data_IF_608252844171
#
_entry.id   IF_608252844171
#
_cell.length_a   1.000
_cell.length_b   1.000
_cell.length_c   1.000
_cell.angle_alpha   90.00
_cell.angle_beta   90.00
_cell.angle_gamma   90.00
#
_symmetry.space_group_name_H-M   'P 1'
#
loop_
_entity.id
_entity.type
_entity.pdbx_description
1 polymer ?
#
# COMPACT_ATOMS: atom_id res chain seq x y z
N UNK A 1 10.31 -2.86 -23.55
CA UNK A 1 9.91 -3.98 -23.52
C UNK A 1 10.17 -4.68 -22.08
N UNK A 2 11.03 -5.38 -22.00
CA UNK A 2 11.42 -6.02 -21.25
C UNK A 2 11.43 -5.56 -19.57
N UNK A 3 12.09 -4.04 -19.35
CA UNK A 3 11.62 -3.26 -18.17
C UNK A 3 10.09 -3.25 -17.33
N UNK A 4 9.56 -3.20 -18.42
CA UNK A 4 7.83 -3.31 -18.24
C UNK A 4 7.43 -4.92 -17.52
N UNK A 5 7.73 -5.54 -18.37
CA UNK A 5 7.80 -7.00 -17.84
C UNK A 5 8.40 -7.51 -16.35
N UNK A 6 9.97 -7.10 -16.07
CA UNK A 6 10.15 -6.89 -14.91
C UNK A 6 9.84 -6.06 -13.94
N UNK A 7 9.16 -4.71 -13.88
CA UNK A 7 8.37 -4.16 -13.25
C UNK A 7 6.85 -5.18 -13.01
N UNK A 8 6.47 -5.90 -13.73
CA UNK A 8 4.91 -6.18 -13.43
C UNK A 8 5.76 -7.67 -12.93
N UNK A 9 6.52 -8.34 -13.47
CA UNK A 9 6.60 -9.78 -12.42
C UNK A 9 7.21 -9.06 -10.56
N UNK A 10 7.79 -8.08 -10.60
CA UNK A 10 8.24 -7.56 -9.21
C UNK A 10 6.88 -6.93 -8.64
N UNK A 11 6.08 -6.37 -8.49
CA UNK A 11 5.01 -5.82 -8.29
C UNK A 11 4.07 -7.44 -8.01
N UNK A 12 3.74 -8.15 -8.95
CA UNK A 12 3.02 -9.87 -8.12
C UNK A 12 3.41 -10.19 -7.08
N UNK A 13 4.99 -10.51 -7.16
CA UNK A 13 5.94 -10.85 -6.00
C UNK A 13 5.81 -10.05 -5.20
N UNK A 14 6.29 -8.97 -4.96
CA UNK A 14 5.81 -8.27 -3.34
C UNK A 14 4.73 -8.16 -2.98
N UNK A 15 3.51 -8.07 -3.80
CA UNK A 15 2.14 -7.94 -3.71
C UNK A 15 1.30 -9.36 -2.87
N UNK A 16 1.86 -10.51 -3.62
CA UNK A 16 1.45 -11.95 -3.37
C UNK A 16 2.36 -12.16 -1.38
N UNK A 17 3.29 -11.88 -1.43
CA UNK A 17 4.28 -11.73 -0.74
C UNK A 17 3.53 -10.83 0.64
N UNK A 18 3.05 -9.86 0.33
CA UNK A 18 2.17 -8.90 1.45
C UNK A 18 0.99 -9.48 1.97
N UNK A 19 0.34 -9.76 0.88
CA UNK A 19 -0.60 -10.69 1.21
C UNK A 19 -0.95 -11.93 1.79
N UNK A 20 0.21 -12.60 1.79
CA UNK A 20 0.88 -13.85 2.49
C UNK A 20 1.38 -13.22 4.10
N UNK A 21 1.93 -12.38 4.12
CA UNK A 21 2.31 -12.05 5.77
C UNK A 21 0.99 -11.46 6.42
N UNK A 22 0.35 -10.77 5.84
CA UNK A 22 -0.98 -10.43 5.95
C UNK A 22 -2.22 -11.31 6.75
N UNK A 23 -2.42 -12.81 5.86
CA UNK A 23 -2.96 -13.67 6.34
C UNK A 23 -2.57 -14.14 7.25
N UNK A 24 -1.15 -14.25 7.55
CA UNK A 24 -0.39 -15.02 8.52
C UNK A 24 -0.65 -14.16 9.90
N UNK A 25 -0.76 -12.59 10.20
CA UNK A 25 -1.59 -11.91 10.84
C UNK A 25 -2.71 -11.80 11.05
N UNK A 26 -3.50 -12.74 10.67
CA UNK A 26 -5.30 -13.02 10.84
C UNK A 26 -5.96 -11.47 10.60
N UNK A 27 -4.92 -10.60 9.48
CA UNK A 27 -5.60 -9.38 9.09
C UNK A 27 -6.37 -9.14 7.78
N UNK A 28 -6.58 -10.55 7.19
CA UNK A 28 -7.57 -10.91 6.07
C UNK A 28 -7.14 -12.08 6.04
N UNK A 29 -8.68 -12.65 5.19
CA UNK A 29 -8.99 -14.39 5.19
C UNK A 29 -7.92 -15.08 4.74
N UNK A 30 -7.67 -16.83 5.99
CA UNK A 30 -6.70 -17.32 6.06
C UNK A 30 -6.44 -17.89 3.93
N UNK A 31 -7.49 -18.12 3.47
CA UNK A 31 -7.58 -18.76 2.12
C UNK A 31 -6.30 -17.85 1.49
N UNK A 32 -6.13 -16.68 1.89
CA UNK A 32 -4.35 -15.98 1.30
C UNK A 32 -3.32 -16.81 1.41
N UNK A 33 -3.54 -16.67 2.71
CA UNK A 33 -2.29 -17.38 3.29
C UNK A 33 -1.76 -19.14 2.73
N UNK A 34 -2.84 -19.74 2.07
CA UNK A 34 -2.47 -21.13 1.14
C UNK A 34 -1.40 -20.60 0.45
N UNK A 35 -0.31 -21.81 0.72
CA UNK A 35 0.81 -21.80 0.23
C UNK A 35 0.82 -23.32 -0.70
N UNK A 36 1.23 -23.01 -2.21
CA UNK A 36 1.15 -24.35 -3.12
C UNK A 36 2.35 -25.22 -2.45
N UNK A 37 1.90 -26.97 -2.69
CA UNK A 37 2.36 -27.36 -1.71
C UNK A 37 3.73 -27.94 -2.70
N UNK A 38 3.76 -27.57 -3.86
CA UNK A 38 5.01 -27.86 -5.14
C UNK A 38 6.27 -26.73 -4.98
N UNK A 39 5.23 -25.43 -4.77
CA UNK A 39 6.48 -24.54 -5.59
C UNK A 39 6.33 -22.88 -4.39
N UNK A 40 5.30 -23.55 -3.27
CA UNK A 40 5.76 -23.00 -1.68
C UNK A 40 5.65 -21.08 -2.05
N UNK A 41 4.78 -21.16 -2.72
CA UNK A 41 4.46 -19.84 -3.67
C UNK A 41 2.83 -19.21 -3.02
N UNK A 42 2.16 -18.24 -2.50
CA UNK A 42 0.64 -18.25 -2.43
C UNK A 42 -0.04 -17.71 -3.51
N UNK A 43 -0.64 -19.27 -4.17
CA UNK A 43 -1.05 -19.34 -5.88
C UNK A 43 -2.70 -18.48 -5.38
N UNK A 44 -3.41 -18.53 -4.16
CA UNK A 44 -4.19 -17.71 -4.18
C UNK A 44 -3.97 -16.12 -4.52
N UNK A 45 -3.16 -15.85 -3.66
CA UNK A 45 -3.09 -14.48 -3.60
C UNK A 45 -2.96 -13.71 -4.79
N UNK A 46 -1.99 -14.53 -5.52
CA UNK A 46 -1.63 -14.62 -7.44
C UNK A 46 -2.75 -14.65 -7.97
N UNK A 47 -3.44 -15.47 -7.94
CA UNK A 47 -4.84 -16.03 -8.74
C UNK A 47 -5.77 -14.30 -8.40
N UNK A 48 -5.98 -14.34 -7.41
CA UNK A 48 -6.83 -13.24 -6.98
C UNK A 48 -6.46 -11.58 -7.48
N UNK A 49 -4.76 -11.45 -7.70
CA UNK A 49 -4.43 -10.39 -8.17
C UNK A 49 -4.68 -10.30 -9.63
N UNK A 50 -4.64 -11.29 -10.44
CA UNK A 50 -4.70 -11.66 -11.76
C UNK A 50 -6.01 -11.52 -12.19
N UNK A 51 -7.30 -11.93 -11.14
CA UNK A 51 -8.40 -11.25 -11.60
C UNK A 51 -8.48 -9.70 -11.19
N UNK A 52 -8.03 -9.38 -10.49
CA UNK A 52 -8.00 -7.58 -10.50
C UNK A 52 -7.27 -7.32 -11.33
N UNK A 53 -6.63 -7.46 -11.73
CA UNK A 53 -5.89 -6.98 -13.44
C UNK A 53 -6.26 -7.34 -14.48
N UNK A 54 -7.25 -8.14 -14.45
CA UNK A 54 -8.15 -8.28 -15.52
C UNK A 54 -9.21 -8.01 -15.81
N UNK A 55 -9.69 -7.46 -14.44
CA UNK A 55 -10.72 -6.45 -14.62
C UNK A 55 -10.66 -4.78 -14.88
N UNK A 56 -8.84 -4.34 -14.91
CA UNK A 56 -8.93 -2.84 -14.62
C UNK A 56 -9.17 -2.70 -15.63
N UNK A 57 -8.75 -3.19 -17.36
CA UNK A 57 -8.79 -2.17 -18.37
C UNK A 57 -10.24 -1.76 -18.86
N UNK A 58 -11.16 -3.09 -18.28
CA UNK A 58 -12.11 -2.52 -18.47
C UNK A 58 -13.31 -1.36 -18.38
N UNK A 59 -12.55 -0.46 -17.40
CA UNK A 59 -12.47 0.76 -16.32
C UNK A 59 -12.07 1.83 -17.13
N UNK A 60 -11.26 1.70 -17.98
CA UNK A 60 -10.29 2.74 -19.18
C UNK A 60 -9.51 3.33 -18.14
N UNK A 61 -8.99 4.48 -19.17
CA UNK A 61 -8.13 5.62 -18.74
C UNK A 61 -8.55 6.45 -17.12
N UNK A 62 -9.38 6.63 -17.02
CA UNK A 62 -9.71 7.27 -15.91
C UNK A 62 -9.99 6.23 -14.37
N UNK A 63 -10.34 5.20 -14.65
CA UNK A 63 -10.08 4.65 -13.36
C UNK A 63 -8.20 4.21 -13.15
N UNK A 64 -7.57 4.30 -14.01
CA UNK A 64 -6.12 4.08 -13.93
C UNK A 64 -5.41 5.51 -13.08
N UNK A 65 -5.70 6.84 -13.58
CA UNK A 65 -5.60 7.15 -12.16
C UNK A 65 -5.88 7.28 -11.04
N UNK A 66 -7.26 7.24 -10.67
CA UNK A 66 -7.71 6.65 -9.15
C UNK A 66 -6.76 5.75 -8.90
N UNK A 67 -6.23 4.86 -9.82
CA UNK A 67 -5.35 3.77 -8.81
C UNK A 67 -3.92 4.65 -8.65
N UNK A 68 -3.55 5.16 -9.17
CA UNK A 68 -2.31 6.08 -8.94
C UNK A 68 -2.31 6.90 -7.85
N UNK A 69 -3.37 7.95 -8.20
CA UNK A 69 -3.50 8.54 -6.76
C UNK A 69 -3.45 7.94 -5.23
N UNK A 70 -4.06 6.84 -5.31
CA UNK A 70 -4.20 5.97 -3.71
C UNK A 70 -2.93 5.02 -4.11
N UNK A 71 -2.64 4.89 -4.82
CA UNK A 71 -1.58 3.95 -4.87
C UNK A 71 0.23 4.91 -4.25
N UNK A 72 0.18 6.43 -4.70
CA UNK A 72 1.02 7.47 -4.19
C UNK A 72 0.82 8.08 -2.71
N UNK A 73 -1.03 7.98 -2.56
CA UNK A 73 -1.27 8.53 -0.83
C UNK A 73 -0.76 7.35 -0.43
N UNK A 74 -0.71 5.75 -0.29
CA UNK A 74 -0.48 4.37 -0.24
C UNK A 74 0.91 4.73 0.63
N UNK A 75 1.49 5.06 -0.42
CA UNK A 75 3.06 5.10 -0.77
C UNK A 75 3.75 6.29 0.18
N UNK A 76 2.93 7.08 0.41
CA UNK A 76 3.52 8.51 1.20
C UNK A 76 2.88 8.25 3.15
N UNK A 77 1.87 7.27 3.27
CA UNK A 77 1.97 7.04 4.51
C UNK A 77 2.64 6.03 4.62
N UNK A 78 3.13 4.92 3.96
CA UNK A 78 4.37 3.93 4.17
C UNK A 78 5.08 4.49 4.51
N UNK A 79 5.88 5.51 3.81
CA UNK A 79 6.98 6.19 3.91
C UNK A 79 7.32 6.94 5.56
N UNK A 80 5.96 7.39 5.69
CA UNK A 80 5.76 7.98 7.25
C UNK A 80 5.82 7.26 8.14
N UNK A 81 5.57 5.57 8.29
CA UNK A 81 5.19 4.83 9.11
C UNK A 81 6.75 4.42 9.45
N UNK A 82 7.74 3.94 8.06
CA UNK A 82 9.56 3.49 7.95
C UNK A 82 10.14 4.71 8.19
N UNK A 83 9.88 5.81 8.39
CA UNK A 83 10.89 6.83 8.48
C UNK A 83 10.84 7.29 9.80
N UNK A 84 9.52 6.76 10.31
CA UNK A 84 9.20 6.99 12.01
C UNK A 84 9.45 6.03 12.52
N UNK A 85 9.97 4.47 11.82
CA UNK A 85 10.38 3.62 13.13
C UNK A 85 11.76 3.93 12.56
N UNK A 86 12.06 4.24 11.62
CA UNK A 86 13.75 4.62 11.84
C UNK A 86 14.08 5.32 13.10
N UNK A 87 13.27 6.61 13.36
CA UNK A 87 13.71 7.39 13.78
C UNK A 87 13.52 6.66 15.56
N UNK A 88 12.58 5.76 15.44
CA UNK A 88 12.35 5.71 16.76
C UNK A 88 13.37 4.64 17.20
N UNK A 89 13.72 4.14 16.17
CA UNK A 89 14.72 2.54 16.57
C UNK A 89 16.45 3.22 16.69
N UNK A 90 16.67 4.31 16.02
CA UNK A 90 17.89 4.59 15.72
C UNK A 90 18.15 6.16 17.11
N UNK A 91 16.77 6.66 18.10
CA UNK A 91 17.32 7.26 18.89
C UNK A 91 17.62 5.86 20.21
N UNK A 92 17.01 4.90 20.00
CA UNK A 92 17.37 4.11 21.10
C UNK A 92 18.45 3.45 20.78
N UNK A 93 19.18 3.32 19.41
CA UNK A 93 20.49 3.02 19.09
C UNK A 93 22.06 4.18 18.96
N UNK A 94 21.40 5.32 19.72
CA UNK A 94 21.69 6.54 19.93
C UNK A 94 22.46 6.85 18.99
N UNK A 95 22.22 6.68 17.23
CA UNK A 95 22.84 7.13 16.21
C UNK A 95 22.46 8.46 15.80
N UNK A 96 22.79 9.38 15.77
CA UNK A 96 22.50 10.48 15.27
C UNK A 96 22.25 10.87 14.21
N UNK A 97 22.98 10.09 12.79
CA UNK A 97 22.61 10.03 11.50
C UNK A 97 21.75 9.60 11.14
N UNK A 98 21.36 8.28 11.64
CA UNK A 98 20.06 7.58 11.49
C UNK A 98 18.79 8.28 11.87
N UNK A 99 18.79 9.12 12.87
CA UNK A 99 17.84 9.85 13.62
C UNK A 99 17.61 11.15 12.65
N UNK A 100 18.70 11.72 12.17
CA UNK A 100 18.26 12.53 11.40
C UNK A 100 17.65 12.29 10.42
N UNK A 101 18.13 11.89 9.66
CA UNK A 101 17.56 11.14 8.17
C UNK A 101 15.91 10.56 8.81
N UNK A 102 15.64 10.02 9.87
CA UNK A 102 14.53 9.68 9.88
C UNK A 102 13.71 10.78 10.11
N UNK A 103 13.82 11.89 10.79
CA UNK A 103 13.13 12.80 11.00
C UNK A 103 12.69 13.52 9.88
N UNK A 104 13.57 14.12 9.24
CA UNK A 104 13.77 14.57 7.71
C UNK A 104 12.73 13.73 6.53
N UNK A 105 12.96 12.25 6.63
CA UNK A 105 12.10 11.48 5.89
C UNK A 105 10.41 11.58 6.47
N UNK A 106 10.66 11.69 8.07
CA UNK A 106 9.00 11.48 8.37
C UNK A 106 8.10 12.87 8.33
N UNK A 107 9.18 14.27 8.10
CA UNK A 107 8.72 15.45 7.67
C UNK A 107 8.02 15.52 6.49
N UNK A 108 8.65 14.99 5.26
CA UNK A 108 8.83 14.98 4.10
C UNK A 108 7.24 14.49 3.19
N UNK A 109 7.33 13.02 4.08
CA UNK A 109 6.53 12.11 4.01
C UNK A 109 5.01 12.70 4.44
N UNK A 110 5.02 13.23 5.29
CA UNK A 110 3.44 14.23 5.86
C UNK A 110 3.81 15.59 5.24
N UNK A 111 4.32 15.93 5.06
CA UNK A 111 4.01 17.13 4.12
C UNK A 111 3.52 16.75 2.64
N UNK A 112 4.34 15.46 2.41
CA UNK A 112 3.98 15.38 0.78
C UNK A 112 2.24 14.57 0.91
N UNK A 113 1.73 14.03 1.79
CA UNK A 113 0.69 13.42 2.05
C UNK A 113 -0.04 14.71 2.18
N UNK A 114 0.47 15.51 2.94
CA UNK A 114 -0.76 16.72 3.26
C UNK A 114 -0.91 17.54 2.02
N UNK A 115 -0.34 17.44 1.09
CA UNK A 115 -0.37 18.10 -0.31
C UNK A 115 -1.32 17.29 -1.37
N UNK A 116 -1.50 15.93 -1.20
CA UNK A 116 -1.88 15.28 -1.99
C UNK A 116 -3.49 15.15 -1.23
N UNK A 117 -3.52 15.42 0.26
CA UNK A 117 -5.08 15.64 0.41
C UNK A 117 -5.53 17.08 0.43
N UNK A 118 -5.09 18.12 0.27
CA UNK A 118 -5.44 19.20 0.48
C UNK A 118 -5.91 19.66 -1.23
N UNK A 119 -6.98 20.33 -1.63
CA UNK A 119 -6.61 20.59 -3.34
C UNK A 119 -6.09 22.13 -2.79
N UNK A 120 -4.95 22.32 -3.26
CA UNK A 120 -4.41 24.07 -3.38
C UNK A 120 -4.93 24.86 -4.43
N UNK A 121 -5.65 25.84 -5.03
CA UNK A 121 -5.88 26.18 -5.74
C UNK A 121 -4.42 26.71 -6.54
N UNK A 122 -3.97 26.19 -7.88
CA UNK A 122 -2.37 25.94 -8.15
C UNK A 122 -1.61 24.82 -8.82
N UNK A 123 -1.79 23.97 -7.74
CA UNK A 123 -1.34 23.05 -8.10
C UNK A 123 -1.78 21.48 -7.97
N UNK A 124 -1.77 21.32 -9.37
CA UNK A 124 -2.85 19.95 -9.65
C UNK A 124 -2.33 18.86 -9.14
N UNK A 125 -1.84 18.43 -7.85
CA UNK A 125 -1.14 17.57 -7.32
C UNK A 125 -2.16 17.30 -6.16
N UNK A 126 -3.69 17.92 -5.86
CA UNK A 126 -4.18 17.36 -5.34
C UNK A 126 -5.26 15.64 -6.38
N UNK A 127 -5.37 14.93 -5.18
CA UNK A 127 -6.96 13.64 -5.57
C UNK A 127 -8.09 13.97 -6.47
N UNK A 128 -7.98 13.40 -7.34
CA UNK A 128 -9.41 13.94 -8.16
C UNK A 128 -10.54 13.84 -7.24
N UNK A 129 -11.80 13.81 -7.43
CA UNK A 129 -13.35 14.07 -6.76
C UNK A 129 -12.83 12.34 -6.34
N UNK A 130 -13.32 11.72 -7.50
CA UNK A 130 -13.20 10.12 -7.66
C UNK A 130 -12.22 9.46 -6.46
N UNK A 131 -11.30 9.81 -6.71
CA UNK A 131 -10.33 9.08 -5.95
C UNK A 131 -10.37 9.15 -4.29
N UNK A 132 -11.09 10.57 -4.13
CA UNK A 132 -11.78 10.49 -2.37
C UNK A 132 -12.71 9.34 -2.14
N UNK A 133 -13.78 9.22 -3.14
CA UNK A 133 -14.67 8.05 -3.25
C UNK A 133 -14.33 7.10 -2.81
N UNK A 134 -13.05 6.92 -3.53
CA UNK A 134 -12.22 5.36 -3.59
C UNK A 134 -11.74 5.51 -2.38
N UNK A 135 -11.04 6.16 -1.89
CA UNK A 135 -10.34 6.34 -0.60
C UNK A 135 -11.19 6.06 0.64
N UNK A 136 -12.33 6.69 0.46
CA UNK A 136 -13.83 6.40 1.90
C UNK A 136 -13.96 5.00 1.36
N UNK A 137 -13.88 4.17 0.72
CA UNK A 137 -14.43 3.01 -0.01
C UNK A 137 -13.00 1.65 0.75
N UNK A 138 -12.05 2.29 0.70
CA UNK A 138 -10.62 1.64 0.96
C UNK A 138 -10.51 1.79 2.26
N UNK A 139 -11.25 3.26 3.07
CA UNK A 139 -10.85 2.87 4.79
C UNK A 139 -12.16 1.73 5.32
N UNK A 140 -13.30 2.21 4.75
CA UNK A 140 -14.28 1.28 4.84
C UNK A 140 -13.64 -0.34 5.36
N UNK A 141 -13.65 -0.63 4.03
CA UNK A 141 -12.97 -2.11 4.09
C UNK A 141 -11.76 -2.31 4.80
N UNK A 142 -10.89 -1.69 4.95
CA UNK A 142 -9.58 -1.43 6.22
C UNK A 142 -10.43 -1.83 7.90
N UNK A 143 -11.09 -0.98 7.58
CA UNK A 143 -11.96 -0.89 9.19
C UNK A 143 -12.66 -2.13 9.21
N UNK A 144 -13.52 -2.49 8.06
CA UNK A 144 -14.09 -3.60 8.75
C UNK A 144 -13.56 -5.03 8.68
N UNK A 145 -12.15 -5.42 8.11
CA UNK A 145 -11.23 -6.14 8.24
C UNK A 145 -10.67 -6.15 9.90
N UNK A 146 -10.33 -4.63 10.26
CA UNK A 146 -9.66 -4.42 11.36
C UNK A 146 -11.17 -5.10 12.35
N UNK A 147 -12.11 -4.83 12.48
CA UNK A 147 -13.35 -5.34 13.29
C UNK A 147 -13.17 -6.62 13.57
N UNK A 148 -13.32 -7.35 12.59
CA UNK A 148 -13.39 -8.72 12.01
C UNK A 148 -12.44 -9.20 12.66
N UNK A 149 -10.83 -8.62 12.81
CA UNK A 149 -9.86 -9.60 13.12
C UNK A 149 -9.89 -9.28 14.39
N UNK A 150 -10.12 -8.16 15.24
CA UNK A 150 -9.99 -7.85 16.59
C UNK A 150 -11.29 -9.11 17.36
N UNK A 151 -12.78 -9.29 16.50
CA UNK A 151 -13.18 -10.35 17.33
C UNK A 151 -13.17 -11.55 17.24
N UNK A 152 -11.80 -12.27 16.57
CA UNK A 152 -11.50 -13.54 16.61
C UNK A 152 -10.45 -13.44 17.66
N UNK A 153 -10.01 -12.92 18.47
CA UNK A 153 -9.25 -12.35 19.80
C UNK A 153 -9.76 -12.12 21.15
#
# INVERSE_FOLDING_TARGET
MGAILSGIVGFYMATSRLLYSMSKENVIPAWFGKLDNKHKTPANAIFALMCVSLLAPFFGRTALGWLVDMSSLGAAIGYAYTSAAAFKYAKQANNKKIMATGLVGTIIAIIFSGLLLVPIRGLDCSLGKESYICLVVWIAIGAYFYYKSKSQH
#
